data_IF_570841558889
#
_entry.id   IF_570841558889
#
_cell.length_a   1.000
_cell.length_b   1.000
_cell.length_c   1.000
_cell.angle_alpha   90.00
_cell.angle_beta   90.00
_cell.angle_gamma   90.00
#
_symmetry.space_group_name_H-M   'P 1'
#
loop_
_entity.id
_entity.type
_entity.pdbx_description
1 polymer ?
#
# COMPACT_ATOMS: atom_id res chain seq x y z
N UNK A 1 -8.20 -22.13 -12.00
CA UNK A 1 -6.85 -21.06 -11.84
C UNK A 1 -7.32 -19.87 -11.32
N UNK A 2 -6.79 -18.94 -10.51
CA UNK A 2 -7.34 -17.45 -10.42
C UNK A 2 -7.01 -16.46 -11.31
N UNK A 3 -7.37 -15.58 -12.04
CA UNK A 3 -7.18 -14.19 -12.39
C UNK A 3 -6.33 -13.46 -11.95
N UNK A 4 -5.20 -12.85 -12.66
CA UNK A 4 -4.22 -11.53 -12.36
C UNK A 4 -4.88 -11.26 -11.42
N UNK A 5 -6.21 -10.27 -11.44
CA UNK A 5 -6.83 -9.82 -10.51
C UNK A 5 -6.85 -10.31 -9.05
N UNK A 6 -7.80 -11.57 -8.95
CA UNK A 6 -7.80 -12.41 -8.00
C UNK A 6 -6.42 -12.54 -7.03
N UNK A 7 -5.50 -12.97 -7.73
CA UNK A 7 -4.01 -12.70 -6.98
C UNK A 7 -3.51 -11.98 -6.72
N UNK A 8 -3.61 -10.89 -7.15
CA UNK A 8 -3.33 -9.38 -6.83
C UNK A 8 -4.20 -9.12 -5.37
N UNK A 9 -5.45 -9.31 -5.52
CA UNK A 9 -5.90 -8.99 -3.90
C UNK A 9 -5.29 -10.38 -3.07
N UNK A 10 -5.39 -11.80 -3.39
CA UNK A 10 -4.97 -12.46 -2.52
C UNK A 10 -3.45 -12.28 -1.74
N UNK A 11 -2.57 -11.39 -2.60
CA UNK A 11 -1.36 -10.98 -2.44
C UNK A 11 -1.40 -9.72 -1.09
N UNK A 12 -2.15 -8.51 -1.59
CA UNK A 12 -2.92 -7.80 -0.47
C UNK A 12 -2.91 -8.07 0.95
N UNK A 13 -4.18 -9.32 0.88
CA UNK A 13 -4.74 -9.99 1.96
C UNK A 13 -4.08 -10.69 2.88
N UNK A 14 -2.56 -11.52 2.13
CA UNK A 14 -1.52 -11.99 2.92
C UNK A 14 -0.43 -11.24 3.15
N UNK A 15 -0.16 -9.99 2.57
CA UNK A 15 0.78 -9.44 3.35
C UNK A 15 -0.10 -8.46 4.22
N UNK A 16 -0.80 -8.15 4.40
CA UNK A 16 -1.71 -7.38 5.58
C UNK A 16 -2.00 -8.32 6.45
N UNK A 17 -2.04 -9.61 6.64
CA UNK A 17 -2.16 -10.65 7.49
C UNK A 17 -0.79 -11.21 7.77
N UNK A 18 0.13 -11.02 7.47
CA UNK A 18 1.85 -11.42 7.56
C UNK A 18 2.40 -10.39 8.51
N UNK A 19 1.93 -9.16 8.34
CA UNK A 19 2.34 -8.06 9.48
C UNK A 19 1.56 -7.97 10.43
N UNK A 20 -0.22 -8.02 10.74
CA UNK A 20 -0.88 -7.66 11.38
C UNK A 20 -0.75 -9.30 12.19
N UNK A 21 -0.43 -9.90 12.10
CA UNK A 21 -0.32 -11.41 12.87
C UNK A 21 -1.79 -12.27 13.24
N UNK A 22 -1.81 -12.71 14.54
CA UNK A 22 -3.24 -13.09 15.07
C UNK A 22 -4.42 -11.87 15.54
N UNK A 23 -3.49 -11.14 15.77
CA UNK A 23 -4.18 -9.70 16.51
C UNK A 23 -5.44 -9.51 14.99
N UNK A 24 -4.79 -9.40 14.03
CA UNK A 24 -5.82 -8.81 13.24
C UNK A 24 -5.98 -7.66 12.70
N UNK A 25 -4.81 -6.71 13.05
CA UNK A 25 -4.23 -5.45 12.80
C UNK A 25 -2.90 -4.87 12.77
N UNK A 26 -2.40 -3.79 12.12
CA UNK A 26 -1.19 -3.10 12.22
C UNK A 26 -0.81 -2.24 13.38
N UNK A 27 -0.23 -2.30 14.42
CA UNK A 27 -0.19 -1.09 14.84
C UNK A 27 0.91 0.13 14.31
N UNK A 28 1.11 0.81 14.79
CA UNK A 28 2.33 1.73 14.29
C UNK A 28 3.50 1.27 13.39
N UNK A 29 4.50 0.23 14.52
CA UNK A 29 5.58 -0.26 14.18
C UNK A 29 4.98 -1.33 13.01
N UNK A 30 3.93 -2.24 13.17
CA UNK A 30 3.86 -2.75 11.98
C UNK A 30 3.78 -2.21 10.20
N UNK A 31 2.81 -1.41 11.00
CA UNK A 31 2.44 -0.29 9.40
C UNK A 31 3.82 0.52 9.06
N UNK A 32 4.85 0.86 9.98
CA UNK A 32 6.13 1.18 9.55
C UNK A 32 7.16 -0.18 8.43
N UNK A 33 6.65 -1.02 9.64
CA UNK A 33 7.79 -1.82 8.36
C UNK A 33 7.30 -2.66 7.88
N UNK A 34 5.76 -2.50 7.68
CA UNK A 34 5.22 -3.07 6.00
C UNK A 34 5.72 -1.62 5.14
N UNK A 35 5.80 -0.72 5.42
CA UNK A 35 5.98 0.19 4.56
C UNK A 35 7.13 0.39 3.95
N UNK A 36 8.42 -0.15 4.83
CA UNK A 36 9.84 -0.27 4.78
C UNK A 36 9.93 -1.80 3.64
N UNK A 37 9.24 -2.54 4.18
CA UNK A 37 8.92 -3.89 3.28
C UNK A 37 8.94 -3.53 1.98
N UNK A 38 7.56 -3.00 2.38
CA UNK A 38 6.61 -3.38 0.19
C UNK A 38 6.30 -2.38 -0.42
N UNK A 39 7.02 -0.94 0.12
CA UNK A 39 6.75 0.41 -0.68
C UNK A 39 8.60 1.57 -0.18
N UNK A 40 9.77 0.34 -0.57
CA UNK A 40 10.45 1.22 -0.09
C UNK A 40 11.03 2.70 -0.80
N UNK A 41 10.89 2.51 -2.30
CA UNK A 41 10.87 3.53 -2.68
C UNK A 41 9.50 4.98 -2.85
N UNK A 42 8.82 4.79 -1.72
CA UNK A 42 7.76 5.46 -1.44
C UNK A 42 8.61 6.08 -0.02
N UNK A 43 8.82 5.87 0.60
CA UNK A 43 9.42 6.47 1.89
C UNK A 43 10.53 7.13 1.49
N UNK A 44 11.91 7.31 1.10
CA UNK A 44 12.70 7.76 0.53
C UNK A 44 12.09 9.32 0.66
N UNK A 45 11.34 9.86 0.25
CA UNK A 45 10.56 10.79 0.35
C UNK A 45 9.81 11.69 1.20
N UNK A 46 9.00 10.57 2.47
CA UNK A 46 8.52 10.83 3.33
C UNK A 46 8.95 10.94 5.23
N UNK A 47 8.72 12.68 5.36
CA UNK A 47 9.39 12.88 6.90
C UNK A 47 8.44 13.15 7.84
N UNK A 48 6.89 12.09 7.69
CA UNK A 48 6.20 11.99 8.69
C UNK A 48 5.54 10.59 9.20
N UNK A 49 6.01 9.56 9.93
CA UNK A 49 5.62 8.52 10.24
C UNK A 49 3.71 8.14 10.61
N UNK A 50 3.73 7.82 9.23
CA UNK A 50 2.49 7.23 9.21
C UNK A 50 0.92 7.66 10.67
N UNK A 51 0.18 8.82 10.31
CA UNK A 51 -0.91 9.28 11.09
C UNK A 51 -1.60 7.87 11.85
N UNK A 52 -1.27 7.39 12.55
CA UNK A 52 -2.51 5.99 13.00
C UNK A 52 -2.89 6.91 14.20
N UNK A 53 -4.95 7.29 13.72
CA UNK A 53 -5.80 8.06 14.80
C UNK A 53 -5.81 6.99 15.92
N UNK A 54 -5.94 5.70 16.09
CA UNK A 54 -6.38 5.15 17.32
C UNK A 54 -5.35 4.14 17.63
N UNK A 55 -4.23 4.62 16.85
CA UNK A 55 -2.86 3.20 17.24
C UNK A 55 -3.03 2.05 16.55
N UNK A 56 -4.47 1.99 15.80
CA UNK A 56 -4.60 0.52 15.10
C UNK A 56 -4.94 0.65 13.39
N UNK A 57 -4.27 -0.03 12.79
CA UNK A 57 -4.76 -0.27 11.27
C UNK A 57 -5.55 -1.29 10.60
N UNK A 58 -6.66 -0.99 10.50
CA UNK A 58 -7.03 -2.63 10.16
C UNK A 58 -7.05 -2.61 8.75
N UNK A 59 -7.47 -3.84 7.95
CA UNK A 59 -7.60 -4.15 6.37
C UNK A 59 -7.97 -2.86 5.40
N UNK A 60 -9.20 -2.53 6.00
CA UNK A 60 -10.21 -1.36 5.27
C UNK A 60 -8.97 -0.21 5.14
N UNK A 61 -8.56 0.15 6.58
CA UNK A 61 -7.65 1.46 6.26
C UNK A 61 -6.57 1.44 5.47
N UNK A 62 -5.79 0.38 5.79
CA UNK A 62 -4.97 -0.35 4.65
C UNK A 62 -4.79 -0.61 3.36
N UNK A 63 -6.06 -0.84 2.74
CA UNK A 63 -6.49 -0.72 2.03
C UNK A 63 -7.00 0.74 1.21
N UNK A 64 -7.45 1.79 1.95
CA UNK A 64 -7.69 3.15 1.80
C UNK A 64 -5.96 3.33 1.39
N UNK A 65 -4.74 2.88 1.97
CA UNK A 65 -3.75 3.44 1.93
C UNK A 65 -3.25 2.86 0.07
N UNK A 66 -3.24 2.05 -0.07
CA UNK A 66 -3.14 0.60 -1.32
C UNK A 66 -3.82 1.52 -2.48
N UNK A 67 -5.24 2.28 -2.15
CA UNK A 67 -6.26 2.83 -2.89
C UNK A 67 -5.89 4.57 -3.61
N UNK A 68 -5.18 4.96 -2.41
CA UNK A 68 -4.53 6.66 -2.47
C UNK A 68 -3.08 6.47 -3.08
N UNK A 69 -2.13 5.46 -3.14
CA UNK A 69 -0.85 5.35 -3.42
C UNK A 69 -1.31 4.65 -5.20
N UNK A 70 -2.16 3.64 -5.59
CA UNK A 70 -2.34 2.99 -6.66
C UNK A 70 -2.69 4.64 -7.16
N UNK A 71 -3.70 5.36 -7.12
CA UNK A 71 -4.04 6.39 -7.95
C UNK A 71 -3.70 8.08 -8.29
N UNK A 72 -2.69 7.95 -7.11
CA UNK A 72 -1.40 8.95 -7.27
C UNK A 72 -0.51 8.60 -8.76
N UNK A 73 0.00 7.11 -8.33
CA UNK A 73 1.10 6.11 -9.43
C UNK A 73 0.10 6.42 -10.90
N UNK A 74 -0.78 5.77 -10.83
CA UNK A 74 -1.88 6.25 -12.18
C UNK A 74 -2.00 7.42 -12.74
N UNK A 75 -1.91 8.63 -11.55
CA UNK A 75 -1.74 10.10 -12.38
C UNK A 75 -1.14 10.52 -12.63
N UNK A 76 -0.30 10.17 -12.24
CA UNK A 76 1.51 10.24 -12.46
C UNK A 76 1.65 9.65 -14.04
N UNK A 77 1.68 8.28 -14.12
CA UNK A 77 1.65 7.52 -15.55
C UNK A 77 0.63 8.33 -16.08
N UNK A 78 -0.06 8.74 -16.40
CA UNK A 78 -1.44 9.06 -17.21
C UNK A 78 -0.89 10.26 -17.62
N UNK A 79 0.05 11.48 -16.61
CA UNK A 79 0.71 12.50 -17.06
C UNK A 79 2.03 12.23 -17.79
N UNK A 80 3.01 11.93 -17.12
CA UNK A 80 4.24 11.44 -17.79
C UNK A 80 4.59 10.24 -18.67
N UNK A 81 3.94 9.37 -18.69
CA UNK A 81 4.51 8.28 -19.36
C UNK A 81 3.46 7.70 -20.64
N UNK A 82 1.85 7.94 -20.53
CA UNK A 82 1.20 7.76 -21.60
C UNK A 82 1.29 8.66 -22.66
N UNK A 83 1.47 10.07 -22.30
CA UNK A 83 1.45 11.33 -23.20
C UNK A 83 2.89 11.11 -23.87
N UNK A 84 4.07 10.63 -23.68
CA UNK A 84 5.35 10.08 -24.02
C UNK A 84 5.21 9.53 -25.08
N UNK A 85 4.17 8.20 -25.52
CA UNK A 85 4.38 7.40 -26.65
C UNK A 85 3.61 7.73 -27.54
N UNK A 86 2.73 9.19 -27.51
CA UNK A 86 1.93 9.64 -28.61
C UNK A 86 3.07 10.71 -29.53
N UNK A 87 4.24 10.49 -29.94
CA UNK A 87 5.10 11.23 -31.08
C UNK A 87 5.46 10.25 -31.91
#
# INVERSE_FOLDING_TARGET
MPSQMEHAMETMMFTFHKFAGDKGYLTKEDLRVLMEKEFPGFLENQKDPLACRDGKVGFQSFFSLIAGLTIACNDYFVVHMKQKGKK
#
